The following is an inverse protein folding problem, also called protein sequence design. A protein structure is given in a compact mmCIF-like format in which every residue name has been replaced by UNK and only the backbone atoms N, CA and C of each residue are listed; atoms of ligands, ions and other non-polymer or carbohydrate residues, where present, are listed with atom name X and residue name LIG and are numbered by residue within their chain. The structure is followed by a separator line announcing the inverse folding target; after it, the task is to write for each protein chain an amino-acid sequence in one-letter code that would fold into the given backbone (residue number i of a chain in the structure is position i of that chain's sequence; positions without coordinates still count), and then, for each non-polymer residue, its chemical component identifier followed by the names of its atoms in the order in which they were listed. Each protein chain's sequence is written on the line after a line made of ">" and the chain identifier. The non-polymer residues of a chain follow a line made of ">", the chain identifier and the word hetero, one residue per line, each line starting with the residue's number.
data_IF_385373681632
#
_entry.id   IF_385373681632
#
_cell.length_a   1.000
_cell.length_b   1.000
_cell.length_c   1.000
_cell.angle_alpha   90.00
_cell.angle_beta   90.00
_cell.angle_gamma   90.00
#
_symmetry.space_group_name_H-M   'P 1'
#
loop_
_entity.id
_entity.type
_entity.pdbx_description
1 polymer ?
#
# COMPACT_ATOMS: atom_id res chain seq x y z
N UNK A 1 -1.71 3.15 14.20
CA UNK A 1 -1.28 3.56 12.76
C UNK A 1 -0.42 3.07 11.70
N UNK A 2 -1.00 3.04 10.33
CA UNK A 2 -0.29 2.12 9.35
C UNK A 2 0.18 3.62 8.48
N UNK A 3 1.65 3.40 8.36
CA UNK A 3 2.05 4.25 7.11
C UNK A 3 2.63 3.27 5.71
N UNK A 4 2.01 3.82 4.90
CA UNK A 4 2.61 3.12 3.74
C UNK A 4 3.21 3.48 2.74
N UNK A 5 4.86 3.79 2.44
CA UNK A 5 5.40 4.82 1.78
C UNK A 5 5.52 4.08 0.14
N UNK A 6 5.40 4.79 -0.55
CA UNK A 6 5.82 4.34 -2.01
C UNK A 6 6.31 5.35 -2.78
N UNK A 7 6.69 5.31 -3.56
CA UNK A 7 7.27 6.89 -4.95
C UNK A 7 6.74 7.42 -5.01
N UNK A 8 4.94 7.25 -4.81
CA UNK A 8 4.60 7.99 -5.36
C UNK A 8 3.95 9.36 -4.30
N UNK A 9 4.17 8.52 -2.68
CA UNK A 9 3.90 9.47 -1.53
C UNK A 9 3.34 8.41 -0.57
N UNK A 10 3.18 8.55 0.59
CA UNK A 10 2.79 8.34 1.48
C UNK A 10 1.51 8.13 2.28
N UNK A 11 0.62 6.92 2.39
CA UNK A 11 -0.77 6.05 2.47
C UNK A 11 -0.95 5.78 4.15
N UNK A 12 -2.12 6.49 4.48
CA UNK A 12 -2.19 6.04 5.76
C UNK A 12 -3.42 4.66 5.79
N UNK A 13 -3.68 4.16 4.90
CA UNK A 13 -4.42 3.03 4.87
C UNK A 13 -4.09 2.29 3.52
N UNK A 14 -4.07 0.92 3.02
CA UNK A 14 -4.38 0.44 1.65
C UNK A 14 -5.42 0.42 0.89
N UNK A 15 -6.89 1.26 1.36
CA UNK A 15 -7.76 1.61 0.75
C UNK A 15 -7.72 3.02 0.07
N UNK A 16 -6.53 3.97 0.47
CA UNK A 16 -6.26 4.76 -0.42
C UNK A 16 -5.54 4.30 -1.47
N UNK A 17 -4.28 3.83 -0.79
CA UNK A 17 -3.77 3.37 -1.98
C UNK A 17 -4.39 2.82 -3.33
N UNK A 18 -5.29 1.83 -2.64
CA UNK A 18 -6.23 1.04 -3.94
C UNK A 18 -7.07 2.14 -4.66
N UNK A 19 -7.48 3.24 -4.11
CA UNK A 19 -8.06 4.15 -4.73
C UNK A 19 -7.19 4.82 -5.51
N UNK A 20 -6.16 5.60 -5.53
CA UNK A 20 -5.08 6.00 -6.00
C UNK A 20 -4.56 5.37 -7.43
N UNK A 21 -4.09 4.15 -6.87
CA UNK A 21 -3.82 3.05 -8.06
C UNK A 21 -4.97 2.85 -8.65
N UNK A 22 -5.97 2.83 -8.39
CA UNK A 22 -7.49 2.90 -9.74
C UNK A 22 -7.44 4.13 -10.77
N UNK A 23 -7.12 5.30 -9.93
CA UNK A 23 -7.38 6.78 -10.37
C UNK A 23 -6.50 6.62 -11.66
N UNK A 24 -4.57 6.73 -11.64
CA UNK A 24 -3.85 6.81 -11.65
C UNK A 24 -3.61 5.09 -13.03
N UNK A 25 -4.39 4.42 -12.87
CA UNK A 25 -4.61 3.18 -14.07
C UNK A 25 -3.08 2.29 -13.86
N UNK A 26 -3.23 2.21 -12.23
CA UNK A 26 -1.68 1.54 -12.35
C UNK A 26 -2.34 0.16 -11.53
N UNK A 27 -1.50 -0.68 -12.27
CA UNK A 27 -1.84 -2.25 -12.11
C UNK A 27 -1.22 -2.96 -10.87
N UNK A 28 0.19 -2.04 -10.72
CA UNK A 28 1.11 -2.13 -10.08
C UNK A 28 1.52 -1.10 -9.08
N UNK A 29 2.22 -1.60 -7.83
CA UNK A 29 2.79 -0.30 -6.95
C UNK A 29 3.61 -1.02 -5.80
N UNK A 30 5.16 0.18 -5.90
CA UNK A 30 5.88 -0.62 -5.09
C UNK A 30 5.86 0.19 -3.89
N UNK A 31 5.68 -0.55 -2.62
CA UNK A 31 5.54 -0.53 -1.71
C UNK A 31 6.96 -0.28 -1.12
N UNK A 32 7.96 0.98 -0.75
CA UNK A 32 9.27 0.94 -0.03
C UNK A 32 9.49 0.56 1.40
N UNK A 33 8.50 1.46 2.14
CA UNK A 33 8.26 0.71 3.26
C UNK A 33 6.63 0.88 3.89
N UNK A 34 6.70 0.18 5.01
CA UNK A 34 5.25 -0.32 5.61
C UNK A 34 5.39 -0.20 6.99
N UNK A 35 5.05 0.21 8.16
CA UNK A 35 5.15 0.88 8.99
C UNK A 35 3.45 0.64 10.23
N UNK A 36 4.01 -0.26 11.08
CA UNK A 36 2.75 -0.24 11.54
C UNK A 36 3.19 0.43 13.28
N UNK A 37 2.53 1.22 13.89
CA UNK A 37 3.00 1.86 15.02
C UNK A 37 3.23 0.98 16.08
N UNK A 38 2.76 -0.06 15.93
CA UNK A 38 2.72 -0.90 17.49
C UNK A 38 3.79 -2.27 17.12
N UNK A 39 4.73 -2.86 15.35
CA UNK A 39 5.42 -3.26 15.63
C UNK A 39 6.16 -2.72 14.05
N UNK A 40 7.23 -2.79 13.90
CA UNK A 40 8.12 -2.91 11.75
C UNK A 40 8.10 -3.86 12.04
N UNK A 41 6.83 -3.87 10.69
CA UNK A 41 6.15 -4.50 9.78
C UNK A 41 7.00 -4.60 8.59
N UNK A 42 8.01 -4.68 8.46
CA UNK A 42 8.81 -4.88 6.78
C UNK A 42 8.26 -5.05 5.87
N UNK A 43 7.04 -4.70 5.14
CA UNK A 43 6.41 -4.94 4.53
C UNK A 43 7.09 -4.12 2.86
N UNK A 44 8.11 -5.09 2.13
CA UNK A 44 8.59 -4.41 0.85
C UNK A 44 8.67 -4.79 -0.14
N UNK A 45 8.32 -4.50 -1.56
CA UNK A 45 8.05 -5.23 -2.50
C UNK A 45 6.98 -4.49 -3.48
N UNK A 46 6.60 -5.08 -4.51
CA UNK A 46 5.83 -5.09 -6.07
C UNK A 46 4.30 -5.68 -5.02
N UNK A 47 3.95 -4.66 -5.25
CA UNK A 47 1.98 -4.77 -5.16
C UNK A 47 1.38 -4.86 -6.18
N UNK A 48 0.74 -6.29 -6.88
CA UNK A 48 -0.62 -5.58 -7.30
C UNK A 48 -1.69 -5.29 -7.12
N UNK A 49 -2.90 -4.80 -7.97
CA UNK A 49 -3.89 -3.96 -7.69
C UNK A 49 -5.15 -5.41 -6.80
N UNK A 50 -4.55 -6.33 -7.49
CA UNK A 50 -5.29 -7.66 -6.56
C UNK A 50 -5.15 -8.16 -5.79
N UNK A 51 -4.11 -7.76 -4.97
CA UNK A 51 -3.39 -7.91 -3.82
C UNK A 51 -3.84 -7.02 -2.45
N UNK A 52 -3.86 -5.57 -3.37
CA UNK A 52 -3.96 -4.93 -2.02
C UNK A 52 -5.73 -4.59 -2.38
N UNK A 53 -6.33 -5.44 -2.98
CA UNK A 53 -7.66 -5.28 -2.84
C UNK A 53 -7.74 -6.74 -2.17
N UNK A 54 -7.07 -7.91 -2.06
CA UNK A 54 -7.20 -9.03 -1.05
C UNK A 54 -6.77 -8.55 0.34
N UNK A 55 -5.79 -7.54 0.23
CA UNK A 55 -5.28 -7.19 1.83
C UNK A 55 -6.62 -6.10 2.40
N UNK A 56 -7.07 -5.72 1.93
CA UNK A 56 -8.43 -5.16 2.44
C UNK A 56 -9.88 -5.77 3.02
N UNK A 57 -9.95 -6.94 2.20
CA UNK A 57 -10.75 -7.72 2.59
C UNK A 57 -10.84 -8.32 3.90
N UNK A 58 -9.24 -8.43 4.57
CA UNK A 58 -8.93 -8.98 5.75
C UNK A 58 -9.14 -7.86 7.03
#
# INVERSE_FOLDING_TARGET
>A
MLEIETKYGCFGHFKDLFLFMQEEHLLEIEITELKYCLSEVFGKGVYTLNQIEQIMEV
#
